data_IF_860225760718
#
_entry.id   IF_860225760718
#
_cell.length_a   1.000
_cell.length_b   1.000
_cell.length_c   1.000
_cell.angle_alpha   90.00
_cell.angle_beta   90.00
_cell.angle_gamma   90.00
#
_symmetry.space_group_name_H-M   'P 1'
#
loop_
_entity.id
_entity.type
_entity.pdbx_description
1 polymer ?
#
# COMPACT_ATOMS: atom_id res chain seq x y z
N UNK A 1 -5.87 -26.92 -9.37
CA UNK A 1 -4.14 -26.44 -8.83
C UNK A 1 -4.14 -25.23 -9.52
N UNK A 2 -3.82 -24.28 -8.64
CA UNK A 2 -3.39 -22.92 -8.74
C UNK A 2 -1.45 -23.44 -8.62
N UNK A 3 -0.80 -22.49 -9.77
CA UNK A 3 0.59 -22.81 -9.10
C UNK A 3 0.87 -22.08 -8.44
N UNK A 4 1.50 -22.50 -6.87
CA UNK A 4 1.73 -21.86 -5.85
C UNK A 4 3.22 -21.83 -6.35
N UNK A 5 3.43 -19.98 -6.61
CA UNK A 5 4.71 -19.22 -6.67
C UNK A 5 5.52 -19.95 -5.60
N UNK A 6 6.73 -21.14 -5.96
CA UNK A 6 7.76 -21.73 -5.41
C UNK A 6 9.08 -20.47 -5.82
N UNK A 7 9.11 -19.60 -5.08
CA UNK A 7 9.75 -18.33 -5.68
C UNK A 7 9.87 -17.21 -4.59
N UNK A 8 10.59 -16.27 -3.57
CA UNK A 8 11.11 -14.99 -3.49
C UNK A 8 10.70 -14.09 -3.87
N UNK A 9 9.26 -14.11 -3.91
CA UNK A 9 8.84 -12.89 -4.67
C UNK A 9 7.33 -12.52 -5.15
N UNK A 10 6.64 -11.45 -4.93
CA UNK A 10 5.00 -11.21 -4.95
C UNK A 10 4.81 -11.31 -6.41
N UNK A 11 3.68 -11.79 -6.86
CA UNK A 11 3.33 -11.98 -8.03
C UNK A 11 2.08 -10.88 -8.29
N UNK A 12 2.00 -10.03 -8.95
CA UNK A 12 1.23 -8.74 -9.04
C UNK A 12 -0.05 -8.97 -10.31
N UNK A 13 -0.99 -9.30 -9.69
CA UNK A 13 -2.04 -10.12 -10.23
C UNK A 13 -2.92 -8.79 -10.89
N UNK A 14 -3.65 -8.41 -11.82
CA UNK A 14 -4.71 -7.91 -12.62
C UNK A 14 -5.58 -8.82 -13.33
N UNK A 15 -7.34 -8.99 -12.37
CA UNK A 15 -8.25 -9.33 -12.99
C UNK A 15 -9.20 -8.44 -12.65
N UNK A 16 -9.85 -9.44 -14.34
CA UNK A 16 -11.55 -8.44 -14.45
C UNK A 16 -12.63 -9.81 -14.00
N UNK A 17 -13.17 -9.10 -13.34
CA UNK A 17 -14.19 -10.19 -12.87
C UNK A 17 -15.72 -9.87 -13.33
N UNK A 18 -16.59 -10.52 -13.43
CA UNK A 18 -18.36 -10.42 -13.54
C UNK A 18 -19.05 -10.08 -12.38
N UNK A 19 -20.26 -10.12 -12.50
CA UNK A 19 -20.96 -9.60 -11.58
C UNK A 19 -21.46 -11.21 -10.46
N UNK A 20 -20.96 -12.38 -11.24
CA UNK A 20 -21.25 -13.66 -10.10
C UNK A 20 -19.63 -13.80 -10.03
N UNK A 21 -18.67 -12.65 -9.56
CA UNK A 21 -17.32 -12.87 -9.56
C UNK A 21 -16.47 -14.24 -9.99
N UNK A 22 -16.83 -14.66 -11.54
CA UNK A 22 -16.06 -15.58 -12.38
C UNK A 22 -15.16 -14.25 -12.45
N UNK A 23 -13.74 -14.99 -12.81
CA UNK A 23 -12.32 -14.17 -13.19
C UNK A 23 -12.74 -14.31 -14.62
N UNK A 24 -12.75 -13.01 -15.66
CA UNK A 24 -13.07 -13.04 -17.14
C UNK A 24 -11.84 -12.55 -17.64
N UNK A 25 -10.85 -12.20 -17.26
CA UNK A 25 -9.03 -12.21 -17.79
C UNK A 25 -8.42 -12.14 -16.76
N UNK A 26 -6.98 -12.31 -16.83
CA UNK A 26 -5.96 -11.58 -15.85
C UNK A 26 -4.81 -11.40 -16.47
N UNK A 27 -4.38 -10.57 -15.83
CA UNK A 27 -3.01 -10.65 -16.24
C UNK A 27 -1.82 -10.72 -15.15
N UNK A 28 -0.61 -11.16 -15.01
CA UNK A 28 0.69 -11.24 -13.69
C UNK A 28 2.12 -10.79 -14.32
N UNK A 29 2.43 -10.33 -13.22
CA UNK A 29 3.80 -9.98 -13.61
C UNK A 29 4.72 -10.16 -12.07
N UNK A 30 5.67 -10.68 -12.49
CA UNK A 30 6.71 -11.23 -11.09
C UNK A 30 7.28 -9.66 -10.25
N UNK A 31 7.26 -9.33 -9.58
CA UNK A 31 7.86 -8.13 -8.49
C UNK A 31 9.58 -8.45 -8.68
N UNK A 32 10.38 -7.55 -8.70
CA UNK A 32 11.36 -7.79 -8.09
C UNK A 32 11.79 -6.85 -6.56
N UNK A 33 12.56 -7.99 -5.81
CA UNK A 33 12.85 -7.80 -4.65
C UNK A 33 14.63 -7.23 -4.04
N UNK A 34 15.28 -6.28 -3.72
CA UNK A 34 15.93 -5.72 -3.70
C UNK A 34 16.68 -5.69 -2.02
N UNK A 35 17.61 -6.55 -2.00
CA UNK A 35 18.85 -7.03 -0.92
C UNK A 35 19.94 -5.88 -0.86
N UNK A 36 19.61 -4.51 -0.50
CA UNK A 36 20.81 -3.70 -0.66
C UNK A 36 21.91 -4.02 1.14
N UNK A 37 21.50 -4.55 1.92
CA UNK A 37 22.15 -5.01 3.02
C UNK A 37 21.78 -6.61 3.35
N UNK A 38 22.88 -7.14 4.22
CA UNK A 38 21.59 -8.28 4.92
C UNK A 38 20.92 -7.72 6.06
N UNK A 39 19.77 -8.61 5.68
CA UNK A 39 18.56 -8.33 6.18
C UNK A 39 17.28 -7.33 5.54
N UNK A 40 18.45 -6.63 5.12
CA UNK A 40 17.44 -5.30 4.51
C UNK A 40 16.63 -5.90 3.12
N UNK A 41 15.10 -5.84 2.75
CA UNK A 41 14.51 -6.40 1.62
C UNK A 41 13.53 -4.87 1.30
N UNK A 42 13.68 -4.73 -0.04
CA UNK A 42 12.98 -3.32 0.00
C UNK A 42 12.50 -3.96 -1.85
N UNK A 43 11.43 -2.76 -2.42
CA UNK A 43 10.88 -3.16 -3.34
C UNK A 43 10.90 -1.56 -4.21
N UNK A 44 10.58 -1.35 -5.41
CA UNK A 44 10.36 0.08 -6.12
C UNK A 44 9.34 -0.18 -6.09
N UNK A 45 8.22 0.67 -5.76
CA UNK A 45 7.18 0.54 -5.90
C UNK A 45 6.51 1.96 -7.20
N UNK A 46 7.46 1.97 -7.58
CA UNK A 46 7.26 2.97 -9.18
C UNK A 46 7.04 1.56 -10.52
N UNK A 47 8.19 0.46 -9.87
CA UNK A 47 7.51 -0.29 -10.68
C UNK A 47 6.57 -0.90 -10.59
N UNK A 48 5.58 -1.41 -9.30
CA UNK A 48 4.44 -1.77 -9.17
C UNK A 48 3.40 -0.57 -10.17
N UNK A 49 3.18 0.72 -9.95
CA UNK A 49 2.77 1.28 -10.71
C UNK A 49 3.02 0.71 -12.18
N UNK A 50 4.49 1.06 -12.79
CA UNK A 50 4.29 0.62 -14.40
C UNK A 50 3.85 -0.81 -14.72
N UNK A 51 3.96 -1.87 -13.78
CA UNK A 51 3.46 -2.98 -13.95
C UNK A 51 2.00 -3.20 -14.11
N UNK A 52 1.18 -2.52 -12.98
CA UNK A 52 0.13 -1.61 -12.78
C UNK A 52 -0.72 -1.28 -14.07
N UNK A 53 -0.21 -0.73 -14.72
CA UNK A 53 -0.97 -0.07 -15.63
C UNK A 53 -0.61 -0.79 -17.17
N UNK A 54 0.69 -1.73 -17.09
CA UNK A 54 0.94 -2.64 -18.35
C UNK A 54 -0.12 -3.77 -18.29
N UNK A 55 -0.43 -4.49 -16.76
CA UNK A 55 -1.07 -5.22 -16.79
C UNK A 55 -2.76 -5.24 -17.10
N UNK A 56 -3.29 -3.88 -16.75
CA UNK A 56 -4.44 -2.95 -16.98
C UNK A 56 -4.63 -3.41 -18.63
N UNK A 57 -3.63 -2.51 -19.10
CA UNK A 57 -3.55 -2.47 -20.90
C UNK A 57 -3.71 -3.87 -21.32
N UNK A 58 -2.84 -5.37 -20.15
CA UNK A 58 -3.36 -6.73 -21.07
C UNK A 58 -4.52 -6.96 -21.27
N UNK A 59 -5.09 -6.46 -20.03
CA UNK A 59 -6.43 -7.33 -19.49
C UNK A 59 -7.34 -6.55 -20.63
N UNK A 60 -7.18 -5.10 -20.64
CA UNK A 60 -7.98 -4.33 -22.11
C UNK A 60 -8.08 -5.21 -22.59
N UNK A 61 -6.79 -5.39 -23.70
CA UNK A 61 -6.51 -5.99 -24.57
C UNK A 61 -7.55 -7.40 -24.83
N UNK A 62 -7.19 -8.30 -23.98
CA UNK A 62 -7.67 -9.70 -23.69
C UNK A 62 -9.47 -9.52 -23.62
N UNK A 63 -10.17 -8.62 -23.04
CA UNK A 63 -11.51 -8.35 -22.87
C UNK A 63 -11.89 -8.12 -24.38
N UNK A 64 -11.06 -6.82 -25.32
CA UNK A 64 -11.59 -6.26 -26.82
C UNK A 64 -11.76 -7.79 -27.75
N UNK A 65 -10.58 -8.88 -27.20
CA UNK A 65 -10.21 -9.91 -27.97
C UNK A 65 -11.10 -11.29 -27.96
N UNK A 66 -11.78 -11.11 -26.72
CA UNK A 66 -13.32 -11.73 -26.19
C UNK A 66 -14.59 -11.00 -26.73
N UNK A 67 -14.66 -9.96 -27.23
CA UNK A 67 -15.60 -9.54 -27.77
C UNK A 67 -16.49 -8.34 -26.56
N UNK A 68 -15.68 -8.00 -25.21
CA UNK A 68 -16.10 -7.67 -24.36
C UNK A 68 -16.03 -6.65 -24.25
N UNK A 69 -17.18 -5.69 -24.18
CA UNK A 69 -17.34 -3.79 -23.87
C UNK A 69 -16.55 -3.25 -22.46
N UNK A 70 -15.26 -3.12 -22.10
CA UNK A 70 -14.44 -2.15 -21.25
C UNK A 70 -15.13 -1.21 -20.76
N UNK A 71 -15.85 -0.77 -21.70
CA UNK A 71 -16.65 0.67 -21.04
C UNK A 71 -18.17 0.21 -19.83
N UNK A 72 -18.01 -1.21 -19.82
CA UNK A 72 -18.60 -2.34 -18.89
C UNK A 72 -18.17 -1.99 -17.15
N UNK A 73 -17.01 -1.92 -17.44
CA UNK A 73 -16.24 -1.88 -16.17
C UNK A 73 -16.63 -1.04 -14.99
N UNK A 74 -16.93 -0.97 -14.17
CA UNK A 74 -17.74 -0.77 -13.12
C UNK A 74 -16.55 0.01 -11.70
N UNK A 75 -15.71 -0.81 -11.49
CA UNK A 75 -15.31 0.16 -10.53
C UNK A 75 -13.55 -0.53 -10.84
N UNK A 76 -12.72 0.21 -9.84
CA UNK A 76 -11.24 -0.44 -9.79
C UNK A 76 -11.26 -0.67 -8.74
N UNK A 77 -10.22 -1.68 -7.57
CA UNK A 77 -10.42 -1.98 -6.33
C UNK A 77 -9.07 -2.80 -6.41
N UNK A 78 -7.48 -2.13 -5.63
CA UNK A 78 -6.52 -3.24 -5.38
C UNK A 78 -6.78 -3.47 -3.69
N UNK A 79 -5.85 -4.87 -4.07
CA UNK A 79 -4.93 -5.35 -2.65
C UNK A 79 -4.05 -5.40 -2.69
N UNK A 80 -3.15 -5.78 -1.42
CA UNK A 80 -1.68 -4.89 -1.09
C UNK A 80 -1.02 -5.72 0.04
N UNK A 81 -0.21 -5.62 0.31
CA UNK A 81 0.67 -6.50 1.33
C UNK A 81 0.86 -5.37 2.68
N UNK A 82 -0.11 -5.58 3.48
CA UNK A 82 -0.64 -5.09 4.41
C UNK A 82 0.86 -4.74 5.61
N UNK A 83 1.73 -5.15 5.77
CA UNK A 83 3.10 -4.84 5.93
C UNK A 83 4.11 -4.71 5.28
N UNK A 84 4.47 -2.97 5.51
CA UNK A 84 5.03 -2.39 4.40
C UNK A 84 4.71 -1.08 4.14
N UNK A 85 5.85 -0.22 4.00
CA UNK A 85 5.71 1.33 3.47
C UNK A 85 6.57 1.63 2.60
N UNK A 86 6.37 3.02 1.73
CA UNK A 86 7.54 4.09 1.56
C UNK A 86 6.81 5.36 1.90
N UNK A 87 8.11 6.44 1.68
CA UNK A 87 7.22 7.73 2.44
C UNK A 87 7.63 8.67 0.81
N UNK A 88 6.25 9.33 0.66
CA UNK A 88 6.46 10.44 -0.42
C UNK A 88 6.19 11.51 -0.26
N UNK A 89 6.87 12.46 -1.25
CA UNK A 89 6.57 14.13 -1.14
C UNK A 89 5.44 14.30 -0.94
N UNK A 90 5.38 15.90 -1.30
CA UNK A 90 3.82 16.98 -1.20
C UNK A 90 2.95 16.16 -2.33
N UNK A 91 3.89 16.09 -3.41
CA UNK A 91 3.21 15.80 -5.29
C UNK A 91 2.83 14.16 -5.23
N UNK A 92 3.00 13.18 -4.28
CA UNK A 92 2.76 11.98 -4.07
C UNK A 92 4.13 10.91 -4.32
N UNK A 93 4.85 11.38 -4.84
CA UNK A 93 5.99 10.54 -5.74
C UNK A 93 6.68 10.05 -4.49
N UNK A 94 7.63 8.63 -4.64
CA UNK A 94 8.14 8.23 -3.58
C UNK A 94 9.50 8.32 -3.93
N UNK A 95 9.51 8.81 -2.48
CA UNK A 95 11.19 9.41 -1.94
C UNK A 95 11.81 8.73 -1.63
N UNK A 96 11.55 7.09 -0.83
CA UNK A 96 12.21 6.40 -0.51
C UNK A 96 11.75 5.28 -0.91
N UNK A 97 12.81 3.79 -0.81
CA UNK A 97 11.88 3.05 -1.32
C UNK A 97 11.08 2.26 -0.51
N UNK A 98 10.71 1.45 -1.14
CA UNK A 98 9.44 0.18 -0.23
C UNK A 98 10.14 -1.01 0.96
N UNK A 99 10.11 -0.28 1.62
CA UNK A 99 10.51 -1.51 2.61
C UNK A 99 9.21 -2.74 3.11
N UNK A 100 9.74 -3.84 2.97
CA UNK A 100 9.02 -5.25 2.97
C UNK A 100 8.89 -5.69 3.78
N UNK A 101 8.13 -6.39 4.11
CA UNK A 101 7.58 -6.61 5.81
C UNK A 101 8.93 -8.26 5.74
N UNK A 102 9.82 -8.86 4.86
CA UNK A 102 10.31 -9.43 5.03
C UNK A 102 11.73 -8.42 5.94
N UNK A 103 11.82 -7.48 5.76
CA UNK A 103 13.23 -6.81 6.37
C UNK A 103 13.77 -6.57 7.70
N UNK A 104 14.35 -6.67 8.17
CA UNK A 104 14.94 -6.63 9.78
C UNK A 104 15.22 -5.62 9.88
N UNK A 105 15.64 -4.23 8.90
CA UNK A 105 16.53 -3.19 9.29
C UNK A 105 16.16 -2.63 11.14
N UNK A 106 14.89 -2.74 11.43
CA UNK A 106 14.77 -1.98 12.75
C UNK A 106 14.26 -2.96 14.16
N UNK A 107 15.35 -3.88 14.18
CA UNK A 107 15.47 -4.43 15.35
C UNK A 107 15.93 -3.90 16.26
N UNK A 108 16.66 -2.92 16.48
CA UNK A 108 17.12 -2.18 17.21
C UNK A 108 15.89 -1.10 17.98
N UNK A 109 15.49 -0.73 16.86
CA UNK A 109 14.49 0.24 16.93
C UNK A 109 13.12 -0.54 17.92
N UNK A 110 12.61 -1.91 17.45
CA UNK A 110 11.80 -3.10 17.98
C UNK A 110 12.79 -3.42 19.46
N UNK A 111 13.88 -3.83 19.71
CA UNK A 111 14.06 -3.63 21.29
C UNK A 111 13.99 -3.00 21.89
N UNK A 112 14.17 -1.34 21.73
CA UNK A 112 13.85 -0.75 22.25
C UNK A 112 12.34 -0.01 22.76
N UNK A 113 11.70 -0.16 21.75
CA UNK A 113 10.28 0.04 21.88
C UNK A 113 9.58 -0.99 23.22
N UNK A 114 10.04 -1.95 23.01
CA UNK A 114 9.73 -3.35 23.52
C UNK A 114 9.89 -3.05 24.90
N UNK A 115 11.31 -2.68 25.11
CA UNK A 115 11.53 -2.28 26.71
C UNK A 115 10.73 -1.68 27.51
N UNK A 116 10.07 -0.70 26.62
CA UNK A 116 9.37 0.70 27.23
C UNK A 116 8.02 0.10 28.05
N UNK A 117 7.26 -1.33 27.69
CA UNK A 117 6.78 -2.47 28.64
C UNK A 117 5.19 -1.16 28.40
N UNK A 118 4.54 -0.66 27.39
CA UNK A 118 3.51 0.18 27.93
C UNK A 118 2.47 -0.57 26.86
N UNK A 119 1.43 -0.66 28.30
CA UNK A 119 0.39 -1.22 28.12
C UNK A 119 -0.89 -0.27 26.68
N UNK A 120 -0.43 0.71 26.30
CA UNK A 120 -1.38 1.16 25.76
C UNK A 120 -1.81 1.04 23.94
N UNK A 121 0.28 -0.05 23.87
CA UNK A 121 -0.38 -0.34 22.40
C UNK A 121 -1.20 -1.68 21.95
N UNK A 122 -1.16 -2.98 23.28
CA UNK A 122 -1.93 -3.88 23.57
C UNK A 122 -3.90 -3.72 23.69
N UNK A 123 -4.09 -2.37 24.18
CA UNK A 123 -5.02 -2.08 24.63
C UNK A 123 -6.05 -1.42 23.45
N UNK A 124 -5.24 -0.73 22.60
CA UNK A 124 -5.74 -0.15 21.23
C UNK A 124 -5.30 -0.52 19.98
N UNK A 125 -4.31 -1.76 19.52
CA UNK A 125 -4.03 -1.91 18.44
C UNK A 125 -4.19 -3.48 19.24
N UNK A 126 -4.94 -3.98 19.66
CA UNK A 126 -4.55 -5.87 19.84
C UNK A 126 -3.08 -6.11 19.91
N UNK A 127 -1.92 -5.37 19.33
CA UNK A 127 -0.44 -5.48 19.46
C UNK A 127 0.61 -4.98 20.85
N UNK A 128 0.53 -6.09 21.83
CA UNK A 128 1.32 -5.60 23.07
C UNK A 128 2.94 -4.99 22.45
N UNK A 129 3.59 -5.77 21.50
CA UNK A 129 4.79 -5.43 21.35
C UNK A 129 4.88 -5.43 19.88
N UNK A 130 5.82 -4.38 19.49
CA UNK A 130 6.61 -3.83 17.79
C UNK A 130 7.08 -5.07 17.57
N UNK A 131 7.20 -5.52 16.21
CA UNK A 131 7.42 -6.27 15.33
C UNK A 131 8.78 -5.70 13.88
N UNK A 132 9.48 -6.36 13.65
CA UNK A 132 10.33 -5.67 13.00
C UNK A 132 9.19 -5.40 11.14
N UNK A 133 8.18 -6.25 11.18
CA UNK A 133 7.17 -6.16 10.08
C UNK A 133 6.34 -5.01 10.04
N UNK A 134 6.72 -3.92 11.41
CA UNK A 134 5.44 -3.37 11.41
C UNK A 134 5.86 -1.88 10.46
N UNK A 135 4.78 -1.41 9.98
CA UNK A 135 5.04 -0.07 9.37
C UNK A 135 5.13 1.23 10.15
N UNK A 136 5.03 0.65 11.41
CA UNK A 136 5.20 1.86 12.38
C UNK A 136 6.54 1.64 12.80
N UNK A 137 7.59 0.96 12.87
CA UNK A 137 8.80 1.06 12.63
C UNK A 137 9.26 1.44 11.73
N UNK A 138 8.96 0.96 10.64
CA UNK A 138 10.14 1.68 9.33
C UNK A 138 9.42 2.96 9.38
N UNK A 139 8.34 3.86 9.57
CA UNK A 139 8.13 5.05 9.43
C UNK A 139 9.34 5.96 10.65
N UNK A 140 9.64 5.24 11.74
CA UNK A 140 10.12 5.97 12.82
C UNK A 140 11.73 5.82 12.19
N UNK A 141 12.01 4.50 11.09
CA UNK A 141 13.55 4.16 10.83
C UNK A 141 13.69 5.07 10.02
N UNK A 142 12.61 5.43 9.39
CA UNK A 142 12.70 6.96 7.98
C UNK A 142 12.95 8.45 8.78
N UNK A 143 12.09 8.19 9.66
CA UNK A 143 12.49 9.46 10.28
C UNK A 143 13.73 10.36 11.14
N UNK A 144 14.77 8.81 11.23
CA UNK A 144 15.75 8.66 12.01
C UNK A 144 16.60 8.67 10.86
N UNK A 145 16.99 7.68 9.79
CA UNK A 145 18.13 7.07 8.84
C UNK A 145 18.30 8.08 7.75
N UNK A 146 16.82 8.71 7.32
CA UNK A 146 17.17 9.13 6.31
C UNK A 146 17.43 10.96 6.50
N UNK A 147 17.87 10.79 5.56
CA UNK A 147 18.73 12.38 5.73
C UNK A 147 17.46 13.64 5.04
N UNK A 148 17.00 14.41 5.52
CA UNK A 148 16.32 15.36 4.90
C UNK A 148 14.47 14.98 4.87
N UNK A 149 14.45 13.77 5.19
CA UNK A 149 13.02 12.80 5.07
C UNK A 149 11.97 13.85 6.16
N UNK A 150 12.39 14.44 6.91
CA UNK A 150 11.46 15.29 7.91
C UNK A 150 11.22 16.67 7.26
N UNK A 151 11.93 17.10 6.31
CA UNK A 151 11.51 17.93 5.43
C UNK A 151 10.98 18.12 4.41
N UNK A 152 10.90 16.54 3.80
CA UNK A 152 10.72 16.44 2.30
C UNK A 152 9.28 15.44 2.40
N UNK A 153 9.79 14.88 3.30
CA UNK A 153 8.72 13.81 3.19
C UNK A 153 7.29 14.50 4.07
N UNK A 154 6.01 14.06 3.31
CA UNK A 154 4.46 14.59 3.08
C UNK A 154 3.50 13.39 3.92
N UNK A 155 4.02 12.03 3.13
CA UNK A 155 2.77 10.85 4.08
C UNK A 155 3.89 9.46 4.01
N UNK A 156 3.67 8.67 4.75
CA UNK A 156 3.51 7.11 4.79
C UNK A 156 2.52 6.48 3.62
N UNK A 157 2.78 5.73 2.98
CA UNK A 157 2.18 4.54 2.20
C UNK A 157 2.32 3.61 1.73
N UNK A 158 1.37 2.53 1.97
CA UNK A 158 1.63 0.91 1.54
C UNK A 158 1.39 1.17 -0.04
N UNK A 159 1.95 -0.13 -0.49
CA UNK A 159 2.37 0.00 -1.86
C UNK A 159 0.72 -0.13 -2.63
N UNK A 160 -0.14 -0.71 -2.36
CA UNK A 160 -1.70 -0.70 -3.18
C UNK A 160 -2.16 0.54 -3.22
N UNK A 161 -2.44 1.32 -2.13
CA UNK A 161 -3.19 2.54 -1.56
C UNK A 161 -2.14 3.32 -2.97
N UNK A 162 -0.61 3.50 -2.58
CA UNK A 162 0.18 4.27 -3.57
C UNK A 162 -0.15 4.20 -5.28
N UNK A 163 -0.50 2.76 -5.35
CA UNK A 163 -0.79 2.92 -6.85
C UNK A 163 -2.25 3.33 -7.15
N UNK A 164 -3.35 3.19 -6.22
CA UNK A 164 -4.71 3.35 -6.39
C UNK A 164 -4.58 4.94 -6.34
N UNK A 165 -3.51 5.83 -6.20
CA UNK A 165 -3.76 6.87 -5.46
C UNK A 165 -3.11 7.45 -6.68
N UNK A 166 -2.22 7.33 -7.44
CA UNK A 166 -1.95 7.71 -8.90
C UNK A 166 -2.74 7.30 -9.79
N UNK A 167 -3.22 6.62 -10.20
CA UNK A 167 -4.30 5.98 -10.96
C UNK A 167 -5.45 6.96 -11.05
N UNK A 168 -5.73 7.87 -9.98
CA UNK A 168 -7.04 8.82 -9.55
C UNK A 168 -6.18 10.12 -9.66
N UNK A 169 -4.64 10.10 -10.26
CA UNK A 169 -4.20 11.68 -9.88
C UNK A 169 -4.15 12.46 -8.22
N UNK A 170 -3.71 11.46 -7.17
CA UNK A 170 -4.12 12.24 -6.16
C UNK A 170 -2.65 12.59 -5.56
N UNK A 171 -2.31 13.49 -4.97
CA UNK A 171 -1.33 14.16 -3.93
C UNK A 171 -1.23 13.65 -2.69
N UNK A 172 -0.49 14.06 -2.26
CA UNK A 172 0.38 13.42 -0.82
C UNK A 172 -1.33 13.58 0.20
N UNK A 173 -1.69 14.94 0.42
CA UNK A 173 -2.67 15.30 0.86
C UNK A 173 -4.16 14.46 0.93
N UNK A 174 -4.09 14.01 0.03
CA UNK A 174 -5.50 13.67 -0.53
C UNK A 174 -5.18 11.72 -0.78
N UNK A 175 -3.52 11.27 0.07
CA UNK A 175 -3.24 9.60 -0.43
C UNK A 175 -4.10 9.13 1.50
N UNK A 176 -4.15 7.73 0.73
CA UNK A 176 -4.92 7.41 2.05
C UNK A 176 -4.43 5.52 2.23
N UNK A 177 -5.28 5.26 3.62
CA UNK A 177 -5.24 3.58 3.81
C UNK A 177 -6.63 3.46 3.88
N UNK A 178 -7.26 1.86 3.86
CA UNK A 178 -8.11 1.42 3.92
C UNK A 178 -8.21 1.04 5.52
N UNK A 179 -9.12 0.86 6.37
CA UNK A 179 -9.07 0.66 8.04
C UNK A 179 -8.28 -1.14 7.81
N UNK A 180 -8.64 -2.17 7.20
CA UNK A 180 -7.75 -3.07 6.75
C UNK A 180 -6.06 -3.26 6.77
N UNK A 181 -5.81 -2.70 6.05
CA UNK A 181 -4.80 -2.58 5.66
C UNK A 181 -4.04 -1.30 6.96
N UNK A 182 -4.32 -0.55 7.54
CA UNK A 182 -4.52 0.06 8.57
C UNK A 182 -4.36 -0.16 9.82
N UNK A 183 -4.61 -1.50 10.00
CA UNK A 183 -4.35 -3.00 10.74
C UNK A 183 -3.12 -3.29 10.97
N UNK A 184 -2.48 -3.44 9.88
CA UNK A 184 -0.85 -3.75 9.15
C UNK A 184 0.43 -2.81 9.77
N UNK A 185 -0.26 -2.02 10.07
CA UNK A 185 0.72 -0.71 11.33
C UNK A 185 1.68 -1.26 12.13
N UNK A 186 1.09 -2.51 12.98
CA UNK A 186 1.42 -2.89 14.13
C UNK A 186 1.05 -1.86 15.34
N UNK A 187 1.50 -0.68 14.99
CA UNK A 187 1.27 0.18 16.29
C UNK A 187 0.51 1.38 16.21
N UNK A 188 -0.32 2.17 16.38
CA UNK A 188 0.04 3.87 16.07
C UNK A 188 -1.63 3.96 15.78
N UNK A 189 -2.07 3.41 16.09
CA UNK A 189 -3.68 3.02 15.65
C UNK A 189 -4.77 2.50 16.78
N UNK A 190 -6.05 3.11 16.41
CA UNK A 190 -6.73 2.21 17.35
C UNK A 190 -8.11 1.49 16.55
N UNK A 191 -8.17 0.12 16.88
CA UNK A 191 -8.45 -0.53 16.18
C UNK A 191 -9.93 -0.48 15.83
N UNK A 192 -10.38 -0.52 16.86
CA UNK A 192 -11.96 0.25 17.11
C UNK A 192 -12.51 1.18 16.80
N UNK A 193 -12.35 2.18 17.01
CA UNK A 193 -12.47 3.47 16.38
C UNK A 193 -11.83 3.31 15.52
N UNK A 194 -11.08 3.08 14.52
CA UNK A 194 -10.50 2.56 13.49
C UNK A 194 -10.00 4.41 12.61
N UNK A 195 -9.20 5.04 13.46
CA UNK A 195 -8.13 5.84 13.16
C UNK A 195 -7.24 6.21 13.94
N UNK A 196 -6.06 6.71 13.40
CA UNK A 196 -4.80 7.25 14.39
C UNK A 196 -4.78 6.92 15.65
N UNK A 197 -3.93 6.77 16.69
CA UNK A 197 -3.75 6.84 18.38
C UNK A 197 -2.92 8.09 18.08
N UNK A 198 -3.38 9.00 18.38
CA UNK A 198 -2.11 10.57 18.52
C UNK A 198 -1.28 10.49 19.75
N UNK A 199 -1.54 9.27 21.20
CA UNK A 199 -0.76 9.71 22.16
C UNK A 199 0.29 7.75 21.71
N UNK A 200 -0.36 7.36 20.62
CA UNK A 200 0.96 6.41 20.48
C UNK A 200 1.74 6.55 19.76
N UNK A 201 1.26 7.48 18.57
CA UNK A 201 2.22 7.94 17.51
C UNK A 201 3.19 9.26 18.34
N UNK A 202 2.58 10.36 18.89
CA UNK A 202 3.44 10.72 19.52
C UNK A 202 4.74 10.54 20.43
N UNK A 203 4.59 9.31 21.02
CA UNK A 203 5.70 7.98 22.04
C UNK A 203 6.25 7.50 21.02
N UNK A 204 5.89 7.11 19.70
CA UNK A 204 6.60 6.40 18.74
C UNK A 204 7.62 7.72 18.29
N UNK A 205 7.25 9.07 18.04
CA UNK A 205 7.91 10.08 17.49
C UNK A 205 7.67 10.04 15.92
N UNK A 206 6.20 9.54 15.66
CA UNK A 206 5.72 9.92 14.23
C UNK A 206 4.93 10.85 14.30
N UNK A 207 5.10 11.66 13.26
CA UNK A 207 4.32 13.07 13.15
C UNK A 207 3.08 12.52 12.30
N UNK A 208 1.70 13.18 13.54
CA UNK A 208 0.50 12.45 12.60
C UNK A 208 0.31 13.35 11.34
N UNK A 209 0.57 14.85 11.00
CA UNK A 209 0.42 14.74 9.59
C UNK A 209 0.81 14.15 8.90
N UNK A 210 1.98 13.07 9.22
CA UNK A 210 2.11 12.05 7.84
C UNK A 210 1.70 10.57 7.98
N UNK A 211 0.54 10.67 8.69
CA UNK A 211 -0.23 9.77 8.42
C UNK A 211 -1.23 10.05 7.26
N UNK A 212 -1.53 8.75 6.28
CA UNK A 212 -2.66 8.83 5.37
C UNK A 212 -4.01 8.90 6.02
N UNK A 213 -5.05 9.51 5.46
CA UNK A 213 -6.58 9.57 6.12
C UNK A 213 -6.72 8.30 5.66
N UNK A 214 -7.53 7.55 6.71
CA UNK A 214 -8.21 6.51 6.78
C UNK A 214 -9.47 6.22 6.27
N UNK A 215 -9.60 5.43 5.28
CA UNK A 215 -11.17 5.14 4.61
C UNK A 215 -12.01 3.62 4.49
N UNK A 216 -13.04 3.83 4.23
CA UNK A 216 -13.52 2.10 3.94
C UNK A 216 -13.20 1.41 3.28
N UNK A 217 -12.66 0.27 3.20
CA UNK A 217 -12.58 -0.11 1.35
C UNK A 217 -13.39 -0.11 0.38
N UNK A 218 -14.57 0.23 0.64
CA UNK A 218 -15.54 0.31 -0.36
C UNK A 218 -15.91 2.19 -0.95
N UNK A 219 -15.77 3.27 -0.08
CA UNK A 219 -15.34 4.48 -0.44
C UNK A 219 -14.54 4.65 -1.72
N UNK A 220 -15.07 5.64 -2.57
CA UNK A 220 -14.52 6.39 -3.77
C UNK A 220 -13.57 7.08 -3.35
N UNK A 221 -12.23 6.62 -3.74
CA UNK A 221 -11.07 7.37 -3.38
C UNK A 221 -10.65 8.78 -4.48
N UNK A 222 -10.71 8.05 -5.66
CA UNK A 222 -11.03 9.27 -6.72
C UNK A 222 -11.88 8.20 -8.34
N UNK A 223 -11.51 8.92 -9.37
CA UNK A 223 -11.83 7.87 -10.39
C UNK A 223 -10.59 8.04 -11.21
N UNK A 224 -9.91 6.66 -12.23
CA UNK A 224 -9.32 6.78 -13.57
C UNK A 224 -9.20 8.32 -14.09
N UNK A 225 -8.16 8.31 -14.39
CA UNK A 225 -7.62 9.87 -14.93
C UNK A 225 -7.91 9.40 -16.19
N UNK A 226 -7.57 10.55 -17.40
CA UNK A 226 -7.60 10.72 -18.67
C UNK A 226 -6.56 10.21 -19.05
N UNK A 227 -5.11 10.22 -18.74
CA UNK A 227 -4.00 10.33 -18.86
C UNK A 227 -3.80 8.39 -18.67
N UNK A 228 -4.11 7.85 -17.46
CA UNK A 228 -4.08 6.30 -17.38
C UNK A 228 -5.18 5.69 -18.29
N UNK A 229 -6.18 6.64 -18.54
CA UNK A 229 -6.96 5.57 -19.35
C UNK A 229 -6.75 5.47 -20.70
N UNK A 230 -6.15 6.73 -21.24
CA UNK A 230 -5.21 6.57 -22.67
C UNK A 230 -3.69 5.30 -22.67
N UNK A 231 -3.16 5.59 -21.64
CA UNK A 231 -2.07 4.09 -21.53
C UNK A 231 -2.63 3.09 -21.31
N UNK A 232 -3.52 2.41 -21.09
CA UNK A 232 -4.77 1.65 -20.62
C UNK A 232 -5.60 0.65 -21.90
N UNK A 233 -6.11 1.90 -21.96
CA UNK A 233 -7.05 1.82 -23.42
C UNK A 233 -8.79 1.32 -22.33
N UNK A 234 -8.46 2.17 -21.16
CA UNK A 234 -9.98 2.09 -20.22
C UNK A 234 -10.26 3.04 -20.59
N UNK A 235 -12.00 3.20 -20.23
CA UNK A 235 -12.31 4.72 -20.23
C UNK A 235 -12.29 5.46 -18.86
N UNK A 236 -12.15 6.31 -19.30
CA UNK A 236 -11.66 7.86 -17.89
C UNK A 236 -12.97 7.91 -17.38
N UNK A 237 -12.79 8.36 -15.88
CA UNK A 237 -13.52 8.50 -15.05
C UNK A 237 -14.47 7.19 -14.16
N UNK A 238 -14.03 5.62 -14.28
CA UNK A 238 -14.15 4.50 -13.45
C UNK A 238 -14.03 4.88 -12.05
N UNK A 239 -14.89 4.81 -11.35
CA UNK A 239 -14.43 4.44 -9.76
C UNK A 239 -13.44 4.13 -9.67
N UNK A 240 -12.42 4.25 -8.74
CA UNK A 240 -11.31 3.89 -7.86
C UNK A 240 -11.81 3.61 -6.24
N UNK A 241 -11.86 2.07 -5.78
CA UNK A 241 -12.38 1.99 -4.49
C UNK A 241 -10.76 2.10 -3.37
N UNK A 242 -11.22 1.97 -2.27
CA UNK A 242 -10.07 2.66 -1.35
C UNK A 242 -9.20 0.96 -1.06
N UNK A 243 -10.06 0.13 -0.99
CA UNK A 243 -9.24 -1.26 -1.49
C UNK A 243 -9.10 -2.30 0.19
N UNK A 244 -8.16 -3.45 -0.12
CA UNK A 244 -8.05 -3.98 1.30
C UNK A 244 -6.46 -4.61 1.51
N UNK A 245 -6.04 -5.03 2.76
CA UNK A 245 -4.70 -5.72 2.63
C UNK A 245 -4.86 -7.37 2.10
N UNK A 246 -3.92 -8.02 1.66
CA UNK A 246 -3.71 -9.60 0.87
C UNK A 246 -4.33 -10.04 2.13
N UNK A 247 -4.36 -10.33 3.30
CA UNK A 247 -4.64 -11.22 4.46
C UNK A 247 -5.70 -10.90 5.24
N UNK A 248 -6.57 -10.05 5.15
CA UNK A 248 -7.95 -9.92 5.69
C UNK A 248 -8.82 -10.96 5.51
#
# INVERSE_FOLDING_TARGET
>A
DQPRSRGLGDVYKRQVYDEDMNCIVSSSSPTTLNYPEPGWVSMDVDEYLALTIKGMKECASQMKEKGLDVTKIKSIMGDGVICGICGVDKDGNAITPYINYLDSRTKEDVELVNSWELDIFGKETGNPEANCMFPAMFARWFLKNIEGFKENGAKFIHDAPYVLAHLAGLSAKDMFVDWGTMSGWGLGYKVEEKCWSKEQLDILGIPEEMMPRIVKPWDIIGHLTEEIAQKTGLPAGIPICGGAGDTM
#
